data_IF_775239849372
#
_entry.id   IF_775239849372
#
_cell.length_a   1.000
_cell.length_b   1.000
_cell.length_c   1.000
_cell.angle_alpha   90.00
_cell.angle_beta   90.00
_cell.angle_gamma   90.00
#
_symmetry.space_group_name_H-M   'P 1'
#
loop_
_entity.id
_entity.type
_entity.pdbx_description
1 polymer ?
#
# COMPACT_ATOMS: atom_id res chain seq x y z
N UNK A 1 -8.21 5.16 -6.81
CA UNK A 1 -7.60 6.89 -8.09
C UNK A 1 -7.11 7.29 -7.21
N UNK A 2 -7.04 7.65 -6.09
CA UNK A 2 -5.89 8.59 -4.83
C UNK A 2 -4.35 8.34 -5.56
N UNK A 3 -3.83 7.16 -5.89
CA UNK A 3 -2.26 6.62 -6.60
C UNK A 3 -2.71 7.02 -7.67
N UNK A 4 -3.37 6.91 -8.76
CA UNK A 4 -3.05 7.45 -9.79
C UNK A 4 -3.01 8.64 -10.11
N UNK A 5 -3.30 9.77 -9.45
CA UNK A 5 -3.38 11.20 -9.35
C UNK A 5 -2.08 11.69 -9.14
N UNK A 6 -1.68 11.02 -7.83
CA UNK A 6 -0.63 10.91 -7.49
C UNK A 6 0.79 10.96 -8.26
N UNK A 7 0.24 9.93 -8.33
CA UNK A 7 1.46 8.74 -9.86
C UNK A 7 1.19 9.92 -11.22
N UNK A 8 0.13 10.67 -11.67
CA UNK A 8 0.41 11.64 -12.53
C UNK A 8 0.89 12.66 -12.41
N UNK A 9 0.04 13.69 -11.42
CA UNK A 9 1.18 14.35 -10.76
C UNK A 9 2.65 14.56 -10.32
N UNK A 10 2.93 13.24 -9.93
CA UNK A 10 4.96 12.86 -9.75
C UNK A 10 5.39 12.42 -11.19
N UNK A 11 4.74 12.13 -12.27
CA UNK A 11 5.48 11.82 -13.06
C UNK A 11 5.43 13.11 -14.30
N UNK A 12 4.52 13.75 -14.06
CA UNK A 12 3.91 15.14 -15.33
C UNK A 12 5.57 16.55 -14.62
N UNK A 13 5.57 16.57 -13.11
CA UNK A 13 6.17 17.66 -12.29
C UNK A 13 7.34 18.17 -12.76
N UNK A 14 8.30 16.72 -13.01
CA UNK A 14 9.98 17.18 -13.05
C UNK A 14 9.70 17.24 -14.84
N UNK A 15 8.94 17.60 -15.23
CA UNK A 15 8.60 17.76 -16.85
C UNK A 15 8.44 19.57 -16.70
N UNK A 16 8.29 20.09 -16.33
CA UNK A 16 8.16 21.32 -15.89
C UNK A 16 6.12 21.75 -15.56
N UNK A 17 5.55 20.40 -15.23
CA UNK A 17 4.00 21.25 -14.91
C UNK A 17 3.29 20.93 -14.25
N UNK A 18 3.10 22.38 -13.59
CA UNK A 18 2.41 22.11 -11.66
C UNK A 18 1.28 22.98 -11.94
N UNK A 19 0.50 22.89 -13.34
CA UNK A 19 -1.12 23.02 -13.40
C UNK A 19 -1.26 21.94 -13.89
N UNK A 20 -2.73 21.94 -13.12
CA UNK A 20 -3.37 20.91 -14.29
C UNK A 20 -4.14 21.40 -15.19
N UNK A 21 -4.24 22.66 -15.62
CA UNK A 21 -4.24 23.45 -16.72
C UNK A 21 -4.16 22.86 -17.92
N UNK A 22 -4.81 22.48 -18.76
CA UNK A 22 -4.93 22.36 -20.17
C UNK A 22 -4.13 23.39 -20.81
N UNK A 23 -2.89 23.77 -20.54
CA UNK A 23 -1.88 24.87 -20.97
C UNK A 23 -1.04 24.62 -21.75
N UNK A 24 -0.28 24.68 -22.78
CA UNK A 24 0.50 24.33 -23.83
C UNK A 24 2.09 24.11 -23.06
N UNK A 25 2.40 22.67 -23.49
CA UNK A 25 3.89 22.55 -22.62
C UNK A 25 4.45 23.26 -23.56
N UNK A 26 5.55 23.67 -22.63
CA UNK A 26 6.69 24.45 -22.85
C UNK A 26 7.85 23.99 -24.16
N UNK A 27 8.06 24.33 -24.77
CA UNK A 27 8.85 23.47 -25.86
C UNK A 27 10.50 22.86 -24.47
N UNK A 28 10.69 23.70 -23.61
CA UNK A 28 12.19 23.22 -22.70
C UNK A 28 11.75 22.20 -22.19
N UNK A 29 10.05 22.20 -21.42
CA UNK A 29 9.53 20.85 -20.83
C UNK A 29 9.22 19.52 -21.77
N UNK A 30 8.83 19.63 -23.60
CA UNK A 30 9.18 18.49 -23.93
C UNK A 30 10.27 18.27 -24.02
N UNK A 31 11.48 18.84 -24.34
CA UNK A 31 12.97 18.50 -24.55
C UNK A 31 13.07 17.83 -23.06
N UNK A 32 12.84 18.03 -21.97
CA UNK A 32 13.10 17.10 -20.82
C UNK A 32 12.66 15.84 -21.01
N UNK A 33 11.03 16.13 -21.48
CA UNK A 33 10.71 14.60 -21.29
C UNK A 33 11.33 13.73 -22.31
N UNK A 34 11.25 14.38 -22.91
CA UNK A 34 12.16 13.04 -24.51
C UNK A 34 13.90 12.44 -23.68
N UNK A 35 13.88 13.73 -23.36
CA UNK A 35 15.98 13.15 -22.82
C UNK A 35 15.65 12.24 -21.51
N UNK A 36 14.88 12.14 -20.69
CA UNK A 36 14.46 11.58 -19.73
C UNK A 36 13.93 10.32 -19.96
N UNK A 37 12.73 10.34 -21.23
CA UNK A 37 12.23 9.33 -22.03
C UNK A 37 13.07 8.07 -22.91
N UNK A 38 13.99 8.33 -23.32
CA UNK A 38 15.43 7.72 -24.26
C UNK A 38 16.06 7.34 -23.53
N UNK A 39 16.00 7.69 -22.15
CA UNK A 39 17.08 6.70 -21.23
C UNK A 39 16.41 5.38 -21.07
N UNK A 40 16.96 4.71 -20.37
CA UNK A 40 16.93 2.82 -20.54
C UNK A 40 15.80 2.98 -19.05
N UNK A 41 16.01 3.84 -17.78
CA UNK A 41 15.24 4.18 -16.95
C UNK A 41 13.90 4.74 -17.09
N UNK A 42 13.90 6.01 -18.22
CA UNK A 42 12.78 6.73 -18.59
C UNK A 42 11.71 5.37 -19.50
N UNK A 43 12.06 5.19 -20.33
CA UNK A 43 11.53 3.71 -21.05
C UNK A 43 11.24 2.63 -20.14
N UNK A 44 11.57 2.28 -19.02
CA UNK A 44 11.04 1.33 -18.07
C UNK A 44 9.85 1.83 -17.65
N UNK A 45 10.00 3.23 -16.64
CA UNK A 45 9.30 4.29 -15.73
C UNK A 45 7.91 4.49 -16.88
N UNK A 46 8.03 5.00 -17.78
CA UNK A 46 7.18 5.20 -19.37
C UNK A 46 5.97 4.07 -19.17
N UNK A 47 6.80 2.96 -19.55
CA UNK A 47 5.82 1.66 -19.87
C UNK A 47 4.99 1.50 -18.80
N UNK A 48 5.92 1.24 -17.51
CA UNK A 48 4.95 0.82 -16.34
C UNK A 48 3.55 1.87 -15.92
N UNK A 49 4.22 3.25 -15.99
CA UNK A 49 3.06 4.35 -16.21
C UNK A 49 1.79 4.25 -17.00
N UNK A 50 2.54 3.97 -17.90
CA UNK A 50 1.18 3.96 -19.09
C UNK A 50 0.55 2.53 -18.67
N UNK A 51 1.18 1.46 -18.35
CA UNK A 51 0.42 0.18 -17.93
C UNK A 51 -0.62 0.64 -16.50
N UNK A 52 -0.20 1.04 -16.05
CA UNK A 52 -0.88 1.61 -14.84
C UNK A 52 -2.20 2.34 -14.96
N UNK A 53 -1.81 2.92 -15.70
CA UNK A 53 -3.36 4.18 -16.25
C UNK A 53 -4.13 2.97 -17.03
N UNK A 54 -3.73 1.96 -18.19
CA UNK A 54 -4.23 1.29 -18.47
C UNK A 54 -5.05 0.14 -18.34
N UNK A 55 -4.57 -0.27 -16.93
CA UNK A 55 -5.08 -1.39 -16.48
C UNK A 55 -6.20 -0.87 -15.41
N UNK A 56 -5.87 0.47 -14.69
CA UNK A 56 -6.71 1.25 -13.82
C UNK A 56 -8.23 1.05 -13.81
N UNK A 57 -8.91 1.49 -15.17
CA UNK A 57 -10.16 0.78 -15.39
C UNK A 57 -10.48 -0.65 -15.76
N UNK A 58 -9.99 -1.66 -15.61
CA UNK A 58 -10.23 -3.34 -15.56
C UNK A 58 -10.18 -3.17 -14.50
N UNK A 59 -9.81 -2.86 -13.34
CA UNK A 59 -9.75 -3.29 -11.63
C UNK A 59 -11.02 -2.37 -11.32
N UNK A 60 -11.46 -1.88 -12.08
CA UNK A 60 -13.35 -1.51 -11.81
C UNK A 60 -14.34 -2.23 -12.26
N UNK A 61 -13.89 -2.48 -13.56
CA UNK A 61 -15.33 -3.00 -14.60
C UNK A 61 -15.53 -4.50 -14.14
N UNK A 62 -15.37 -5.11 -13.39
CA UNK A 62 -15.51 -6.63 -13.12
C UNK A 62 -17.16 -6.57 -12.14
N UNK A 63 -17.86 -7.35 -13.20
CA UNK A 63 -18.89 -7.55 -12.07
C UNK A 63 -19.33 -8.91 -11.16
N UNK A 64 -18.82 -8.73 -10.53
CA UNK A 64 -19.49 -8.93 -9.31
C UNK A 64 -18.38 -10.79 -9.21
N UNK A 65 -17.42 -10.93 -9.82
CA UNK A 65 -16.24 -12.57 -9.68
C UNK A 65 -15.36 -12.42 -8.72
N UNK A 66 -15.15 -13.15 -7.86
CA UNK A 66 -14.01 -13.28 -6.75
C UNK A 66 -12.87 -12.90 -7.40
N UNK A 67 -12.10 -12.61 -7.07
CA UNK A 67 -10.45 -12.26 -7.63
C UNK A 67 -9.48 -13.80 -6.81
N UNK A 68 -8.90 -14.12 -7.59
CA UNK A 68 -7.93 -15.29 -7.25
C UNK A 68 -6.64 -14.52 -6.43
N UNK A 69 -6.40 -14.96 -5.32
CA UNK A 69 -5.00 -15.04 -4.37
C UNK A 69 -4.31 -14.74 -5.42
N UNK A 70 -3.11 -13.70 -5.03
CA UNK A 70 -2.03 -13.66 -5.88
C UNK A 70 -1.23 -14.29 -4.72
N UNK A 71 0.14 -14.40 -5.41
CA UNK A 71 1.61 -14.54 -4.57
C UNK A 71 2.32 -13.23 -3.99
N UNK A 72 2.46 -13.44 -3.07
CA UNK A 72 2.79 -12.44 -1.94
C UNK A 72 4.45 -12.14 -2.53
N UNK A 73 4.93 -12.95 -3.30
CA UNK A 73 6.15 -12.81 -3.56
C UNK A 73 6.65 -11.90 -5.11
N UNK A 74 5.74 -11.86 -6.09
CA UNK A 74 5.10 -10.52 -6.85
C UNK A 74 5.26 -9.35 -6.48
N UNK A 75 4.73 -9.25 -5.02
CA UNK A 75 4.62 -7.64 -4.44
C UNK A 75 5.73 -7.16 -3.73
N UNK A 76 5.53 -8.42 -2.58
CA UNK A 76 6.96 -7.40 -1.26
C UNK A 76 8.11 -7.20 -1.29
N UNK A 77 9.19 -8.01 -2.70
CA UNK A 77 9.96 -7.36 -2.50
C UNK A 77 10.31 -6.19 -3.09
N UNK A 78 9.11 -5.61 -4.25
CA UNK A 78 9.07 -4.02 -4.33
C UNK A 78 9.02 -3.16 -3.39
N UNK A 79 7.78 -3.65 -2.26
CA UNK A 79 7.54 -2.70 -1.22
C UNK A 79 8.91 -2.42 -0.13
N UNK A 80 9.54 -4.04 0.62
CA UNK A 80 10.40 -3.89 0.80
C UNK A 80 11.81 -3.10 0.71
N UNK A 81 12.20 -3.02 -0.73
CA UNK A 81 13.64 -2.23 -1.14
C UNK A 81 12.91 -0.89 -0.89
N UNK A 82 11.78 -0.37 -1.53
CA UNK A 82 10.97 0.64 -1.54
C UNK A 82 10.99 1.33 0.34
N UNK A 83 10.58 0.56 1.02
CA UNK A 83 10.61 0.92 2.57
C UNK A 83 12.15 1.57 2.92
N UNK A 84 12.79 0.25 2.27
CA UNK A 84 14.76 0.89 2.47
C UNK A 84 15.00 1.92 1.84
N UNK A 85 14.90 2.23 0.78
CA UNK A 85 15.69 3.02 0.28
C UNK A 85 14.69 4.99 0.19
N UNK A 86 13.22 4.57 0.72
CA UNK A 86 12.40 5.23 0.88
C UNK A 86 12.31 6.30 2.51
N UNK A 87 12.45 5.47 3.32
CA UNK A 87 12.31 5.32 4.85
C UNK A 87 14.27 5.37 5.47
N UNK A 88 14.82 3.90 5.33
CA UNK A 88 15.76 3.78 6.07
C UNK A 88 16.97 5.04 5.19
N UNK A 89 17.25 4.83 4.20
CA UNK A 89 18.14 5.32 3.50
C UNK A 89 18.24 6.76 3.27
N UNK A 90 17.09 7.62 3.59
CA UNK A 90 16.91 9.22 3.40
C UNK A 90 16.82 9.87 4.86
N UNK A 91 17.09 8.59 5.91
CA UNK A 91 17.07 9.02 7.26
C UNK A 91 18.29 10.07 8.09
N UNK A 92 18.66 10.17 6.96
CA UNK A 92 20.24 11.21 7.24
C UNK A 92 21.19 11.63 6.30
N UNK A 93 21.06 12.97 5.72
CA UNK A 93 20.54 14.44 5.93
C UNK A 93 20.36 15.15 4.58
N UNK A 94 19.29 15.91 4.94
CA UNK A 94 19.02 17.54 3.89
C UNK A 94 17.89 17.55 4.59
N UNK A 95 17.12 18.82 4.75
CA UNK A 95 15.76 19.41 4.24
C UNK A 95 14.94 19.45 3.35
N UNK A 96 14.57 18.24 2.39
CA UNK A 96 13.82 18.21 1.65
C UNK A 96 12.60 18.73 1.56
N UNK A 97 11.83 19.12 1.44
CA UNK A 97 10.18 19.12 0.92
C UNK A 97 9.68 18.01 0.83
N UNK A 98 8.61 17.56 1.30
CA UNK A 98 7.62 16.58 1.34
C UNK A 98 7.70 16.93 -0.32
N UNK A 99 7.19 17.62 -1.53
CA UNK A 99 7.22 17.46 -2.49
C UNK A 99 8.34 16.86 -3.38
N UNK A 100 9.76 17.19 -2.87
CA UNK A 100 11.10 16.60 -3.57
C UNK A 100 11.05 15.08 -3.25
N UNK A 101 10.53 14.79 -2.02
CA UNK A 101 10.55 13.08 -1.54
C UNK A 101 9.92 12.13 -2.38
N UNK A 102 8.65 12.59 -2.55
CA UNK A 102 7.38 12.45 -4.23
C UNK A 102 7.96 12.32 -4.86
N UNK A 103 8.33 13.46 -5.88
CA UNK A 103 9.11 13.86 -7.07
C UNK A 103 10.14 12.04 -7.58
N UNK A 104 11.03 12.37 -6.53
CA UNK A 104 11.98 11.41 -6.21
C UNK A 104 11.38 10.20 -6.42
N UNK A 105 10.35 10.02 -5.74
CA UNK A 105 9.69 8.45 -5.44
C UNK A 105 9.27 7.91 -6.86
N UNK A 106 8.57 9.08 -7.60
CA UNK A 106 8.25 8.58 -8.61
C UNK A 106 8.85 8.52 -9.98
N UNK A 107 9.98 8.99 -9.71
CA UNK A 107 11.18 8.67 -10.75
C UNK A 107 12.16 7.44 -9.95
N UNK A 108 11.88 6.90 -8.70
CA UNK A 108 12.54 5.41 -8.43
C UNK A 108 12.92 4.43 -9.21
N UNK A 109 13.30 3.42 -9.68
CA UNK A 109 13.16 2.54 -10.26
C UNK A 109 12.26 1.41 -8.94
N UNK A 110 12.84 2.30 -7.45
CA UNK A 110 11.59 0.81 -6.57
C UNK A 110 10.63 1.02 -6.66
N UNK A 111 9.37 2.36 -7.04
CA UNK A 111 8.43 2.89 -7.43
C UNK A 111 7.53 1.81 -8.78
N UNK A 112 8.72 1.49 -9.84
CA UNK A 112 8.35 0.90 -10.83
C UNK A 112 7.96 -0.45 -10.79
N UNK A 113 9.07 -1.29 -9.91
CA UNK A 113 9.02 -2.30 -9.66
C UNK A 113 7.91 -2.48 -8.69
N UNK A 114 7.40 -1.81 -7.90
CA UNK A 114 6.07 -2.10 -6.93
C UNK A 114 4.60 -2.39 -7.70
N UNK A 115 5.08 -0.90 -8.72
CA UNK A 115 3.55 -0.91 -9.71
C UNK A 115 3.86 -1.84 -10.94
N UNK A 116 4.70 -2.70 -11.34
CA UNK A 116 5.00 -3.41 -12.46
C UNK A 116 4.13 -4.76 -11.71
N UNK A 117 4.80 -5.12 -10.24
CA UNK A 117 4.23 -6.21 -9.48
C UNK A 117 2.73 -6.78 -9.35
N UNK A 118 2.44 -5.01 -8.54
CA UNK A 118 0.86 -4.81 -8.47
C UNK A 118 -0.52 -5.00 -10.03
N UNK A 119 0.26 -4.65 -11.19
CA UNK A 119 -0.13 -4.41 -11.67
C UNK A 119 -0.22 -6.19 -12.56
N UNK A 120 0.80 -7.03 -12.76
CA UNK A 120 1.09 -8.50 -12.73
C UNK A 120 0.06 -9.42 -12.03
N UNK A 121 0.16 -9.06 -10.83
CA UNK A 121 -0.37 -9.40 -9.63
C UNK A 121 -1.83 -9.41 -9.88
N UNK A 122 -2.73 -8.02 -10.46
CA UNK A 122 -3.79 -7.59 -10.74
C UNK A 122 -4.32 -8.53 -11.52
N UNK A 123 -3.38 -8.58 -13.11
CA UNK A 123 -3.42 -10.06 -13.99
C UNK A 123 -4.35 -11.19 -13.90
N UNK A 124 -3.03 -11.70 -13.25
CA UNK A 124 -3.13 -13.27 -12.30
C UNK A 124 -4.58 -13.41 -11.44
N UNK A 125 -5.19 -12.55 -10.86
CA UNK A 125 -5.96 -11.91 -9.87
C UNK A 125 -7.09 -12.43 -10.53
N UNK A 126 -7.06 -12.04 -11.98
CA UNK A 126 -9.01 -11.64 -12.86
C UNK A 126 -8.97 -13.43 -13.18
N UNK A 127 -10.31 -14.14 -13.14
CA UNK A 127 -10.57 -15.30 -13.51
C UNK A 127 -10.57 -15.66 -15.30
N UNK A 128 -9.71 -16.37 -15.39
CA UNK A 128 -9.81 -16.57 -17.26
C UNK A 128 -11.12 -17.89 -17.34
N UNK A 129 -11.57 -17.47 -18.02
CA UNK A 129 -13.13 -18.10 -18.19
C UNK A 129 -12.90 -19.47 -19.30
N UNK A 130 -11.78 -19.98 -18.88
CA UNK A 130 -11.00 -21.22 -20.08
C UNK A 130 -10.58 -22.26 -19.17
N UNK A 131 -11.23 -23.37 -18.96
CA UNK A 131 -10.28 -24.29 -18.54
C UNK A 131 -8.81 -24.83 -18.81
N UNK A 132 -7.90 -23.59 -18.62
CA UNK A 132 -6.69 -24.01 -18.29
C UNK A 132 -5.79 -24.22 -17.12
N UNK A 133 -5.18 -25.07 -17.36
CA UNK A 133 -4.53 -26.01 -16.66
C UNK A 133 -4.21 -25.83 -15.23
N UNK A 134 -4.94 -26.01 -14.01
CA UNK A 134 -3.97 -26.12 -12.68
C UNK A 134 -2.38 -25.12 -12.75
N UNK A 135 -2.41 -24.24 -12.45
CA UNK A 135 -1.02 -23.38 -12.19
C UNK A 135 -0.59 -24.54 -11.39
N UNK A 136 0.54 -24.89 -11.50
CA UNK A 136 1.27 -25.59 -10.71
C UNK A 136 2.47 -24.59 -9.92
N UNK A 137 1.93 -24.13 -9.50
CA UNK A 137 2.00 -22.92 -8.42
C UNK A 137 2.16 -23.65 -7.33
N UNK A 138 3.61 -23.62 -6.67
CA UNK A 138 4.05 -23.93 -5.49
C UNK A 138 3.00 -24.33 -4.35
N UNK A 139 3.02 -25.26 -3.87
CA UNK A 139 1.73 -25.68 -2.78
C UNK A 139 2.31 -24.79 -1.37
N UNK A 140 4.05 -24.42 -1.65
CA UNK A 140 3.40 -23.80 0.09
C UNK A 140 3.85 -22.14 -0.71
N UNK A 141 3.65 -21.94 -1.58
CA UNK A 141 3.51 -19.78 -1.62
C UNK A 141 2.23 -19.50 -1.72
N UNK A 142 2.75 -18.55 -0.18
CA UNK A 142 1.71 -17.51 0.48
C UNK A 142 1.22 -16.40 -0.56
N UNK A 143 -0.38 -16.80 -0.31
CA UNK A 143 -0.82 -15.54 -1.25
C UNK A 143 -1.81 -15.56 -0.68
N UNK A 144 -2.62 -13.81 -0.82
CA UNK A 144 -3.82 -13.16 -0.46
C UNK A 144 -4.24 -12.27 -0.98
N UNK A 145 -5.79 -11.58 -1.25
CA UNK A 145 -6.16 -10.98 -1.91
C UNK A 145 -5.26 -9.92 -2.34
N UNK A 146 -5.49 -9.76 -3.69
CA UNK A 146 -4.56 -8.58 -4.57
C UNK A 146 -5.34 -7.49 -3.58
N UNK A 147 -6.65 -7.33 -4.02
CA UNK A 147 -7.20 -5.86 -3.49
C UNK A 147 -7.13 -5.74 -1.88
N UNK A 148 -7.44 -6.59 -1.16
CA UNK A 148 -6.28 -6.54 0.59
C UNK A 148 -5.45 -5.73 0.76
N UNK A 149 -3.97 -6.46 -0.21
CA UNK A 149 -2.40 -6.10 -0.08
C UNK A 149 -2.97 -4.69 -0.63
N UNK A 150 -3.18 -4.38 -1.98
CA UNK A 150 -3.25 -3.34 -2.35
C UNK A 150 -3.43 -1.80 -1.31
N UNK A 151 -4.78 -1.79 -0.63
CA UNK A 151 -5.12 -1.26 -0.03
C UNK A 151 -3.83 -1.86 1.44
N UNK A 152 -3.85 -1.77 1.85
CA UNK A 152 -2.97 -2.18 2.80
C UNK A 152 -1.46 -1.58 2.74
N UNK A 153 -0.93 -1.83 0.91
CA UNK A 153 0.55 -1.25 0.56
C UNK A 153 -0.25 0.64 0.93
N UNK A 154 -1.13 0.94 -0.18
CA UNK A 154 -1.86 2.48 0.09
C UNK A 154 -1.92 3.35 1.22
N UNK A 155 -1.74 2.63 2.55
CA UNK A 155 -1.75 3.30 3.49
C UNK A 155 -0.85 3.25 4.36
N UNK A 156 -0.28 1.91 3.68
CA UNK A 156 1.39 2.52 4.97
C UNK A 156 1.93 3.34 4.15
N UNK A 157 2.25 3.31 2.96
CA UNK A 157 2.93 4.79 1.75
C UNK A 157 2.36 6.01 2.14
N UNK A 158 1.06 6.34 2.59
CA UNK A 158 0.51 7.26 2.80
C UNK A 158 1.17 7.54 4.26
N UNK A 159 0.96 6.50 5.21
CA UNK A 159 0.97 6.80 6.80
C UNK A 159 2.54 6.72 7.65
N UNK A 160 3.18 6.32 6.75
CA UNK A 160 4.38 5.22 7.26
C UNK A 160 5.52 5.65 6.54
N UNK A 161 5.48 5.65 5.13
CA UNK A 161 6.70 6.20 4.55
C UNK A 161 6.30 7.70 4.21
N UNK A 162 5.01 8.13 4.10
CA UNK A 162 4.61 9.45 3.69
C UNK A 162 4.80 9.68 2.51
N UNK A 163 4.92 8.70 1.41
CA UNK A 163 4.87 9.16 0.14
C UNK A 163 4.09 9.53 -0.70
N UNK A 164 2.80 9.36 -0.25
CA UNK A 164 1.59 9.89 -0.85
C UNK A 164 0.51 10.86 -0.33
N UNK A 165 -0.31 11.53 -1.38
CA UNK A 165 -1.06 13.16 -0.39
C UNK A 165 -2.21 11.88 0.35
N UNK A 166 -2.42 13.07 0.94
CA UNK A 166 -3.70 12.74 2.07
C UNK A 166 -5.04 11.91 1.34
N UNK A 167 -5.58 10.50 1.57
CA UNK A 167 -7.20 10.72 0.87
C UNK A 167 -7.91 11.64 0.72
N UNK A 168 -9.16 11.66 0.19
CA UNK A 168 -10.17 12.12 0.65
C UNK A 168 -11.41 11.50 1.44
N UNK A 169 -11.67 11.85 2.43
CA UNK A 169 -12.65 11.68 2.98
C UNK A 169 -13.63 10.83 2.54
N UNK A 170 -14.28 10.54 1.41
CA UNK A 170 -15.04 9.96 0.98
C UNK A 170 -14.13 8.43 -0.16
N UNK A 171 -13.18 8.93 -1.05
CA UNK A 171 -12.35 7.80 -0.95
C UNK A 171 -11.83 7.03 -0.10
N UNK A 172 -11.39 7.44 1.30
CA UNK A 172 -10.67 6.43 2.40
C UNK A 172 -12.41 5.72 3.13
N UNK A 173 -13.40 6.40 3.33
CA UNK A 173 -14.17 5.72 4.22
C UNK A 173 -14.75 4.21 3.02
N UNK A 174 -14.86 4.67 2.00
CA UNK A 174 -14.81 3.46 0.74
C UNK A 174 -14.05 1.88 0.80
N UNK A 175 -12.54 2.77 0.68
CA UNK A 175 -12.12 1.74 0.73
C UNK A 175 -11.58 1.23 2.09
N UNK A 176 -11.72 1.93 3.35
CA UNK A 176 -12.38 0.94 4.32
C UNK A 176 -13.13 -0.27 4.67
N UNK A 177 -14.29 -0.01 3.98
CA UNK A 177 -15.43 -0.74 4.01
C UNK A 177 -14.71 -2.18 2.88
N UNK A 178 -14.44 -1.78 2.31
CA UNK A 178 -13.35 -2.96 0.89
C UNK A 178 -12.56 -3.86 1.76
N UNK A 179 -11.60 -3.03 2.41
CA UNK A 179 -11.04 -3.42 3.57
C UNK A 179 -11.28 -4.61 4.69
N UNK A 180 -12.31 -4.18 5.06
CA UNK A 180 -13.14 -4.96 6.22
C UNK A 180 -13.79 -5.99 5.19
N UNK A 181 -14.31 -5.96 4.64
CA UNK A 181 -14.89 -7.00 3.70
C UNK A 181 -13.23 -7.88 3.48
N UNK A 182 -12.68 -7.44 2.77
CA UNK A 182 -11.78 -8.45 2.42
C UNK A 182 -10.86 -9.35 3.50
N UNK A 183 -10.68 -8.57 4.60
CA UNK A 183 -9.52 -8.88 6.17
C UNK A 183 -10.55 -10.15 6.71
N UNK A 184 -11.77 -9.90 6.44
CA UNK A 184 -12.93 -11.13 7.17
C UNK A 184 -13.00 -12.24 6.45
N UNK A 185 -12.45 -11.83 4.68
CA UNK A 185 -12.48 -13.52 4.25
C UNK A 185 -11.26 -13.92 4.40
N UNK A 186 -10.38 -13.10 4.94
CA UNK A 186 -8.80 -13.84 4.71
C UNK A 186 -8.82 -14.94 6.05
N UNK A 187 -9.53 -14.10 7.15
CA UNK A 187 -9.96 -14.83 7.79
C UNK A 187 -10.59 -16.66 8.31
N UNK A 188 -11.30 -16.56 7.23
CA UNK A 188 -12.14 -18.13 7.48
C UNK A 188 -11.29 -18.80 6.32
N UNK A 189 -10.14 -18.73 5.64
CA UNK A 189 -9.38 -19.67 5.15
C UNK A 189 -8.66 -20.09 5.36
N UNK A 190 -8.13 -21.32 5.38
CA UNK A 190 -7.66 -22.68 6.28
C UNK A 190 -6.22 -22.39 5.97
N UNK A 191 -5.45 -21.52 5.21
CA UNK A 191 -4.25 -20.81 5.40
C UNK A 191 -4.22 -19.84 6.49
N UNK A 192 -4.76 -19.42 6.60
CA UNK A 192 -4.93 -17.69 7.69
C UNK A 192 -4.06 -17.72 8.45
N UNK A 193 -3.62 -18.99 9.56
CA UNK A 193 -2.57 -19.06 10.01
C UNK A 193 -1.10 -18.84 9.59
N UNK A 194 -0.89 -19.58 8.48
CA UNK A 194 0.43 -19.01 7.72
C UNK A 194 0.67 -17.70 7.38
N UNK A 195 -0.56 -16.92 7.02
CA UNK A 195 -0.86 -15.84 6.83
C UNK A 195 -0.43 -14.45 7.68
N UNK A 196 -0.62 -15.01 9.16
CA UNK A 196 -1.19 -14.17 10.25
C UNK A 196 -0.28 -13.19 10.28
N UNK A 197 1.17 -12.84 10.03
CA UNK A 197 2.44 -11.67 9.93
C UNK A 197 1.67 -10.82 8.82
N UNK A 198 0.85 -11.66 8.02
CA UNK A 198 0.65 -10.16 6.80
C UNK A 198 -0.76 -9.72 7.04
N UNK A 199 -1.55 -10.27 7.86
CA UNK A 199 -3.04 -10.26 8.63
C UNK A 199 -2.62 -9.42 9.61
N UNK A 200 -1.46 -9.75 10.64
CA UNK A 200 -1.10 -8.67 11.38
C UNK A 200 -0.58 -7.30 11.03
N UNK A 201 0.17 -7.11 9.86
CA UNK A 201 0.44 -6.14 8.99
C UNK A 201 -0.27 -5.25 8.53
N UNK A 202 -1.79 -5.58 7.85
CA UNK A 202 -2.47 -5.27 7.51
C UNK A 202 -3.70 -4.53 8.55
N UNK A 203 -4.02 -5.59 9.07
CA UNK A 203 -4.59 -4.44 10.11
C UNK A 203 -3.96 -3.70 11.09
N UNK A 204 -2.70 -3.79 11.08
CA UNK A 204 -2.21 -2.60 12.14
C UNK A 204 -2.23 -1.52 11.27
N UNK A 205 -2.02 -1.66 9.88
CA UNK A 205 -1.72 -0.34 8.92
C UNK A 205 -3.01 0.72 9.07
N UNK A 206 -3.47 -0.45 8.62
CA UNK A 206 -5.16 0.49 8.88
C UNK A 206 -5.53 1.17 10.19
N UNK A 207 -5.05 0.17 11.57
CA UNK A 207 -5.09 1.04 12.78
C UNK A 207 -4.78 2.33 12.62
N UNK A 208 -3.18 2.50 12.12
CA UNK A 208 -2.39 3.78 11.95
C UNK A 208 -3.49 4.74 11.25
N UNK A 209 -4.06 4.49 10.15
CA UNK A 209 -4.22 5.61 9.31
C UNK A 209 -5.46 6.30 9.92
N UNK A 210 -6.47 5.04 10.43
CA UNK A 210 -7.68 5.48 11.46
C UNK A 210 -7.59 6.56 12.28
N UNK A 211 -6.54 6.18 13.23
CA UNK A 211 -6.26 7.46 13.80
C UNK A 211 -5.71 8.72 13.78
N UNK A 212 -5.12 8.80 12.36
CA UNK A 212 -4.89 9.78 11.47
C UNK A 212 -6.03 10.72 10.94
N UNK A 213 -6.76 9.96 10.37
CA UNK A 213 -8.33 10.14 9.80
C UNK A 213 -9.21 10.66 10.62
N UNK A 214 -9.41 9.83 12.05
CA UNK A 214 -10.03 10.03 13.12
C UNK A 214 -10.03 11.78 13.59
N UNK A 215 -8.83 11.68 13.66
CA UNK A 215 -8.56 13.61 14.19
C UNK A 215 -8.71 14.52 13.27
N UNK A 216 -8.93 14.15 11.88
CA UNK A 216 -9.22 15.26 10.96
C UNK A 216 -11.36 14.58 10.64
N UNK A 217 -12.05 14.17 11.79
CA UNK A 217 -13.21 14.02 11.55
C UNK A 217 -14.00 13.30 10.67
N UNK A 218 -13.01 12.11 9.96
CA UNK A 218 -13.76 11.46 8.73
C UNK A 218 -14.60 10.71 8.95
N UNK A 219 -14.61 9.91 10.84
CA UNK A 219 -15.24 8.38 11.23
C UNK A 219 -16.13 8.89 11.34
N UNK A 220 -16.83 10.19 11.87
CA UNK A 220 -17.88 10.30 12.55
C UNK A 220 -19.23 9.86 12.21
N UNK A 221 -19.44 9.49 10.83
CA UNK A 221 -20.38 8.30 9.90
C UNK A 221 -20.50 7.13 10.44
N UNK A 222 -19.37 6.95 10.75
CA UNK A 222 -18.79 5.11 10.73
C UNK A 222 -18.00 4.46 11.57
N UNK A 223 -18.67 4.60 13.14
CA UNK A 223 -18.02 4.22 14.36
C UNK A 223 -17.60 3.00 14.17
N UNK A 224 -18.47 2.41 13.39
CA UNK A 224 -17.65 0.53 13.93
C UNK A 224 -16.15 0.21 13.11
N UNK A 225 -15.69 1.03 12.02
CA UNK A 225 -14.88 0.79 11.21
C UNK A 225 -14.00 0.65 12.22
N UNK A 226 -13.58 1.58 13.44
CA UNK A 226 -12.47 1.53 13.92
C UNK A 226 -12.33 0.65 15.20
N UNK A 227 -13.50 0.45 15.75
CA UNK A 227 -13.29 -1.25 16.65
C UNK A 227 -13.33 -2.33 16.24
N UNK A 228 -13.83 -2.69 14.66
CA UNK A 228 -13.19 -3.40 13.59
C UNK A 228 -11.70 -4.00 13.67
N UNK A 229 -11.24 -3.01 13.45
CA UNK A 229 -9.53 -2.82 12.74
C UNK A 229 -8.27 -3.51 14.16
N UNK A 230 -9.21 -2.53 14.81
CA UNK A 230 -8.74 -2.67 16.20
C UNK A 230 -8.90 -4.26 17.03
N UNK A 231 -9.85 -4.76 16.99
CA UNK A 231 -10.29 -5.97 17.35
C UNK A 231 -9.21 -6.85 16.33
N UNK A 232 -9.03 -7.14 15.09
CA UNK A 232 -8.63 -7.81 14.18
C UNK A 232 -7.29 -7.76 14.72
N UNK A 233 -6.43 -6.82 14.72
CA UNK A 233 -5.12 -6.68 14.91
C UNK A 233 -4.64 -7.12 16.25
N UNK A 234 -5.51 -6.93 17.32
CA UNK A 234 -5.61 -7.76 18.56
C UNK A 234 -5.61 -8.98 18.69
N UNK A 235 -6.33 -9.85 17.89
CA UNK A 235 -6.41 -10.90 17.57
C UNK A 235 -5.53 -11.61 16.51
N UNK A 236 -4.81 -10.88 15.87
CA UNK A 236 -3.65 -11.34 14.67
C UNK A 236 -2.46 -11.39 15.73
N UNK A 237 -1.98 -10.07 17.36
CA UNK A 237 -1.16 -10.12 17.79
C UNK A 237 -1.06 -11.64 18.89
N UNK A 238 -2.56 -11.32 19.30
CA UNK A 238 -2.89 -12.91 20.16
C UNK A 238 -2.14 -14.51 19.01
N UNK A 239 -2.42 -14.63 18.24
CA UNK A 239 -2.40 -15.46 16.91
C UNK A 239 -0.77 -15.65 17.03
N UNK A 240 0.01 -14.25 16.77
CA UNK A 240 1.71 -14.68 16.71
C UNK A 240 2.15 -14.95 18.03
N UNK A 241 1.57 -14.05 19.22
CA UNK A 241 1.94 -14.50 20.81
C UNK A 241 2.51 -13.44 20.47
N UNK A 242 2.68 -12.24 20.23
CA UNK A 242 3.09 -10.59 20.24
C UNK A 242 2.84 -10.21 21.57
N UNK A 243 3.78 -9.90 22.92
CA UNK A 243 3.96 -9.71 24.10
C UNK A 243 4.32 -8.39 24.03
N UNK A 244 5.16 -7.60 22.99
CA UNK A 244 6.04 -6.78 23.88
C UNK A 244 6.06 -5.95 21.82
N UNK A 245 6.03 -4.44 22.31
CA UNK A 245 6.14 -3.69 21.35
C UNK A 245 7.54 -4.33 19.99
N UNK A 246 8.83 -4.64 20.82
CA UNK A 246 9.59 -5.65 20.12
C UNK A 246 9.13 -6.92 19.14
N UNK A 247 8.02 -7.39 20.18
CA UNK A 247 7.63 -8.56 18.75
C UNK A 247 6.97 -8.09 17.66
N UNK A 248 5.90 -7.06 18.24
CA UNK A 248 5.22 -6.74 16.58
C UNK A 248 6.02 -5.61 15.97
N UNK A 249 6.90 -4.70 16.38
CA UNK A 249 8.00 -4.57 15.10
C UNK A 249 8.67 -5.59 14.47
N UNK A 250 9.22 -6.80 15.13
CA UNK A 250 9.93 -7.87 14.53
C UNK A 250 8.29 -8.35 13.65
N UNK A 251 7.50 -8.17 13.63
CA UNK A 251 6.22 -8.89 12.91
C UNK A 251 6.24 -8.37 12.07
N UNK A 252 6.41 -6.63 12.12
CA UNK A 252 6.31 -5.55 10.74
C UNK A 252 7.30 -6.05 9.84
N UNK A 253 8.12 -6.09 10.43
CA UNK A 253 9.41 -6.23 10.16
C UNK A 253 9.78 -7.74 8.72
N UNK A 254 9.08 -8.31 9.70
CA UNK A 254 9.05 -9.49 8.54
C UNK A 254 7.97 -9.30 7.00
N UNK A 255 6.95 -8.40 6.77
CA UNK A 255 6.43 -8.14 6.15
C UNK A 255 6.72 -6.70 5.27
N UNK A 256 6.90 -5.64 5.84
CA UNK A 256 7.45 -4.26 5.49
C UNK A 256 7.35 -3.45 6.53
N UNK A 257 8.51 -3.27 7.18
CA UNK A 257 8.65 -1.73 8.19
C UNK A 257 9.96 -1.07 8.13
N UNK A 258 10.25 0.05 8.22
CA UNK A 258 11.45 0.76 8.62
C UNK A 258 12.28 0.01 9.74
N UNK A 259 13.72 0.22 9.90
CA UNK A 259 14.43 -0.46 10.36
C UNK A 259 14.71 0.43 12.11
N UNK A 260 14.74 1.72 11.66
CA UNK A 260 14.67 3.16 12.37
C UNK A 260 13.76 4.19 11.83
N UNK A 261 12.59 4.07 12.92
CA UNK A 261 11.34 4.35 12.15
C UNK A 261 11.15 5.71 13.25
N UNK A 262 11.68 6.94 12.84
CA UNK A 262 11.30 7.64 13.69
C UNK A 262 10.34 8.34 14.52
N UNK A 263 8.79 7.79 14.57
CA UNK A 263 7.50 7.68 15.03
C UNK A 263 7.66 6.27 15.77
N UNK A 264 8.92 5.48 15.59
CA UNK A 264 8.15 4.27 16.90
C UNK A 264 7.21 4.29 18.18
N UNK A 265 7.53 5.29 18.58
CA UNK A 265 7.18 5.72 20.26
C UNK A 265 5.62 6.24 19.98
N UNK A 266 5.57 6.51 19.07
CA UNK A 266 4.06 7.11 18.12
C UNK A 266 3.27 5.85 18.06
N UNK A 267 3.80 5.07 17.30
CA UNK A 267 2.92 4.05 16.48
C UNK A 267 2.80 2.90 17.72
N UNK A 268 4.15 2.60 18.34
CA UNK A 268 4.14 1.72 19.83
C UNK A 268 2.85 2.27 20.67
N UNK A 269 2.51 3.40 20.95
CA UNK A 269 1.60 3.85 22.01
C UNK A 269 0.40 3.16 21.13
N UNK A 270 0.02 3.26 19.83
CA UNK A 270 -0.87 3.11 19.20
C UNK A 270 -1.35 1.25 19.31
N UNK A 271 -0.26 0.24 19.28
CA UNK A 271 -0.57 -0.79 19.23
C UNK A 271 -0.33 -1.22 21.14
N UNK A 272 0.52 -0.48 21.77
CA UNK A 272 0.14 -0.94 23.35
C UNK A 272 -1.76 -0.08 24.18
N UNK A 273 -2.47 0.80 23.35
CA UNK A 273 -3.86 0.77 23.30
C UNK A 273 -4.58 -0.26 22.73
N UNK A 274 -4.08 -0.69 21.71
CA UNK A 274 -5.35 -1.61 20.86
C UNK A 274 -4.90 -2.52 21.72
N UNK A 275 -3.81 -3.08 22.51
CA UNK A 275 -3.88 -4.83 23.20
C UNK A 275 -4.16 -4.22 24.79
N UNK A 276 -4.36 -2.71 25.26
CA UNK A 276 -5.05 -2.41 26.64
C UNK A 276 -6.42 -2.60 26.88
N UNK A 277 -7.14 -1.90 25.52
CA UNK A 277 -8.28 -1.94 25.44
C UNK A 277 -9.40 -3.50 26.33
N UNK A 278 -8.36 -4.35 26.43
CA UNK A 278 -8.86 -5.94 26.93
C UNK A 278 -8.91 -5.86 28.13
N UNK A 279 -8.20 -4.87 28.98
CA UNK A 279 -8.18 -4.75 30.48
C UNK A 279 -9.29 -3.92 31.02
N UNK A 280 -10.15 -3.33 30.50
CA UNK A 280 -11.32 -2.62 31.11
C UNK A 280 -12.63 -3.32 30.98
N UNK A 281 -12.47 -4.69 30.13
CA UNK A 281 -14.00 -5.40 29.23
C UNK A 281 -13.82 -6.50 30.05
N UNK A 282 -13.19 -6.90 31.17
CA UNK A 282 -13.54 -7.89 31.91
C UNK A 282 -13.46 -7.21 33.87
#
# INVERSE_FOLDING_TARGET
MHGITTALDGTRRPAGFTETTTGSVSPDGIRRINNWHVTDRGHYFHSVALKAIREFPVTFNYSGEIFQDIPLARVLPGLRILTRNFYDGYSKPLPRSARQIQDDFWQSETSAMLYDGLIEAHKSSVPKNHKSQANTGDENEQKASWAGLLIAIELYLEQVVVLWRPFTRENYLYTMSIFQRDLGYALHKPDAPQLADLLFWESFVAVISLQMHEKQGDLAKEPGIRPYFEGFAREQSRVLGLKTWKDAKAALLRIAWPCDFTDDDYVKGIWEAVMEYEAVVN
#
